data_IF_378587609682
#
_entry.id   IF_378587609682
#
_cell.length_a   1.000
_cell.length_b   1.000
_cell.length_c   1.000
_cell.angle_alpha   90.00
_cell.angle_beta   90.00
_cell.angle_gamma   90.00
#
_symmetry.space_group_name_H-M   'P 1'
#
loop_
_entity.id
_entity.type
_entity.pdbx_description
1 polymer ?
#
# COMPACT_ATOMS: atom_id res chain seq x y z
N UNK A 1 -1.05 -35.88 4.02
CA UNK A 1 -1.63 -35.03 5.26
C UNK A 1 -1.75 -33.69 4.89
N UNK A 2 -2.89 -32.81 4.37
CA UNK A 2 -3.15 -32.13 4.46
C UNK A 2 -2.53 -30.95 3.30
N UNK A 3 -2.33 -31.43 2.40
CA UNK A 3 -2.11 -30.71 0.62
C UNK A 3 -2.67 -30.02 0.14
N UNK A 4 -3.96 -29.75 0.90
CA UNK A 4 -4.74 -29.00 -0.21
C UNK A 4 -4.26 -27.47 0.13
N UNK A 5 -3.88 -26.64 1.13
CA UNK A 5 -3.83 -25.38 1.64
C UNK A 5 -2.51 -24.97 0.68
N UNK A 6 -1.48 -26.12 0.85
CA UNK A 6 -0.25 -25.45 -0.34
C UNK A 6 -0.94 -25.53 -1.60
N UNK A 7 -1.74 -26.11 -2.36
CA UNK A 7 -2.04 -26.28 -3.97
C UNK A 7 -3.05 -24.95 -3.85
N UNK A 8 -3.74 -24.65 -3.08
CA UNK A 8 -4.89 -23.67 -3.62
C UNK A 8 -3.93 -22.34 -2.93
N UNK A 9 -3.11 -21.74 -2.51
CA UNK A 9 -2.12 -20.65 -2.23
C UNK A 9 -1.49 -20.85 -3.58
N UNK A 10 -0.53 -21.86 -3.77
CA UNK A 10 0.41 -21.78 -4.88
C UNK A 10 -0.54 -21.45 -6.11
N UNK A 11 -1.67 -21.82 -6.32
CA UNK A 11 -2.34 -21.78 -7.51
C UNK A 11 -2.81 -20.26 -7.54
N UNK A 12 -3.14 -19.54 -6.36
CA UNK A 12 -3.51 -18.20 -6.03
C UNK A 12 -2.49 -17.42 -6.31
N UNK A 13 -0.95 -17.59 -5.64
CA UNK A 13 -0.12 -16.64 -5.53
C UNK A 13 0.22 -16.76 -7.14
N UNK A 14 0.12 -17.83 -7.95
CA UNK A 14 0.40 -18.30 -9.28
C UNK A 14 -0.77 -16.88 -9.92
N UNK A 15 -1.70 -17.04 -9.91
CA UNK A 15 -2.81 -15.61 -10.49
C UNK A 15 -2.49 -14.80 -10.16
N UNK A 16 -2.22 -14.52 -9.08
CA UNK A 16 -1.84 -13.10 -9.09
C UNK A 16 -1.01 -12.66 -9.04
N UNK A 17 0.41 -13.23 -9.92
CA UNK A 17 1.62 -12.61 -10.61
C UNK A 17 1.43 -12.75 -11.90
N UNK A 18 0.98 -13.45 -12.78
CA UNK A 18 0.20 -13.16 -13.91
C UNK A 18 -0.91 -12.35 -14.24
N UNK A 19 -1.89 -11.95 -13.26
CA UNK A 19 -2.70 -11.39 -13.18
C UNK A 19 -2.14 -9.87 -13.03
N UNK A 20 -0.85 -9.84 -12.77
CA UNK A 20 -0.45 -8.33 -12.01
C UNK A 20 0.72 -7.84 -13.78
N UNK A 21 0.98 -8.92 -14.37
CA UNK A 21 1.49 -8.97 -15.42
C UNK A 21 0.65 -8.32 -16.36
N UNK A 22 -0.48 -9.38 -16.88
CA UNK A 22 -1.78 -9.24 -17.46
C UNK A 22 -2.21 -7.42 -17.33
N UNK A 23 -2.51 -7.23 -15.93
CA UNK A 23 -3.20 -5.97 -15.75
C UNK A 23 -2.29 -4.86 -16.53
N UNK A 24 -0.53 -5.33 -15.85
CA UNK A 24 0.00 -4.26 -16.58
C UNK A 24 0.18 -3.64 -18.02
N UNK A 25 0.05 -4.77 -18.53
CA UNK A 25 0.47 -4.68 -20.63
C UNK A 25 -0.89 -3.82 -20.57
N UNK A 26 -2.04 -4.30 -20.02
CA UNK A 26 -3.72 -3.15 -20.71
C UNK A 26 -3.51 -2.40 -19.90
N UNK A 27 -3.13 -1.41 -18.96
CA UNK A 27 -3.00 -0.15 -18.46
C UNK A 27 -1.52 0.21 -19.58
N UNK A 28 -0.71 -0.09 -19.49
CA UNK A 28 0.41 0.66 -20.90
C UNK A 28 -0.44 0.86 -22.11
N UNK A 29 -0.99 -0.81 -22.59
CA UNK A 29 -1.69 -0.20 -23.85
C UNK A 29 -2.93 0.94 -23.93
N UNK A 30 -3.61 1.23 -22.99
CA UNK A 30 -4.35 1.47 -22.56
C UNK A 30 -4.27 3.58 -22.72
N UNK A 31 -3.10 3.85 -22.12
CA UNK A 31 -2.19 4.75 -21.69
C UNK A 31 -1.55 5.07 -22.96
N UNK A 32 -0.93 4.58 -23.52
CA UNK A 32 -0.06 4.42 -25.02
C UNK A 32 -0.74 5.07 -25.92
N UNK A 33 -1.73 4.18 -26.10
CA UNK A 33 -2.35 4.25 -27.62
C UNK A 33 -4.03 5.15 -27.55
N UNK A 34 -3.72 5.81 -26.73
CA UNK A 34 -4.77 7.05 -26.10
C UNK A 34 -4.49 8.44 -26.10
N UNK A 35 -3.11 8.16 -26.11
CA UNK A 35 -2.12 9.62 -25.92
C UNK A 35 -2.83 9.86 -24.61
N UNK A 36 -3.50 9.51 -23.59
CA UNK A 36 -3.73 10.17 -22.59
C UNK A 36 -2.75 10.22 -21.21
N UNK A 37 -2.77 11.69 -20.72
CA UNK A 37 -2.21 11.73 -19.17
C UNK A 37 -2.56 10.87 -18.47
N UNK A 38 -1.77 10.00 -17.47
CA UNK A 38 -1.90 9.07 -16.53
C UNK A 38 -2.58 9.64 -15.53
N UNK A 39 -3.78 9.22 -14.79
CA UNK A 39 -4.88 9.82 -13.51
C UNK A 39 -4.37 10.00 -12.58
N UNK A 40 -5.26 11.46 -12.47
CA UNK A 40 -4.68 11.45 -10.60
C UNK A 40 -5.21 11.22 -9.97
N UNK A 41 -4.79 10.21 -9.28
CA UNK A 41 -5.54 9.06 -8.19
C UNK A 41 -4.32 8.91 -7.09
N UNK A 42 -4.85 8.15 -5.99
CA UNK A 42 -4.23 7.93 -4.74
C UNK A 42 -2.96 7.47 -5.12
N UNK A 43 -2.50 6.16 -6.18
CA UNK A 43 -1.48 5.57 -6.41
C UNK A 43 -0.28 6.38 -7.24
N UNK A 44 -0.91 7.78 -7.57
CA UNK A 44 -0.02 8.59 -8.46
C UNK A 44 0.32 10.05 -7.64
N UNK A 45 -0.76 10.20 -6.87
CA UNK A 45 -0.07 11.59 -6.19
C UNK A 45 -1.35 11.92 -5.00
N UNK A 46 -2.00 11.01 -4.86
CA UNK A 46 -2.55 10.99 -3.28
C UNK A 46 -2.14 10.41 -2.44
N UNK A 47 -1.50 9.51 -2.84
CA UNK A 47 -0.42 8.61 -1.60
C UNK A 47 0.79 9.76 -1.17
N UNK A 48 0.96 10.77 -1.78
CA UNK A 48 2.11 11.56 -1.64
C UNK A 48 1.57 12.91 -0.28
N UNK A 49 0.56 13.19 -0.80
CA UNK A 49 -0.47 14.16 0.07
C UNK A 49 -0.76 13.29 1.69
N UNK A 50 -0.34 11.97 2.40
CA UNK A 50 -0.64 11.26 3.25
C UNK A 50 -0.43 12.19 4.76
N UNK A 51 -1.17 12.06 5.71
CA UNK A 51 -0.03 12.48 7.11
C UNK A 51 0.88 11.54 7.03
N UNK A 52 1.10 10.69 6.76
CA UNK A 52 2.25 9.49 7.09
C UNK A 52 3.37 10.15 6.47
N UNK A 53 3.05 10.88 4.86
CA UNK A 53 4.19 11.26 4.40
C UNK A 53 4.38 12.23 4.56
N UNK A 54 3.56 12.82 4.74
CA UNK A 54 4.21 14.81 5.43
C UNK A 54 4.37 14.61 6.81
N UNK A 55 4.65 13.58 7.37
CA UNK A 55 5.11 13.51 8.82
C UNK A 55 4.35 14.24 9.63
N UNK A 56 2.89 14.43 9.25
CA UNK A 56 2.09 15.28 10.40
C UNK A 56 1.22 14.31 10.87
N UNK A 57 1.61 13.20 10.66
CA UNK A 57 0.70 12.06 11.74
C UNK A 57 0.61 11.61 13.32
N UNK A 58 1.01 12.86 13.76
CA UNK A 58 0.89 13.30 15.62
C UNK A 58 -0.67 12.98 16.04
N UNK A 59 -0.43 11.76 16.76
CA UNK A 59 -1.82 11.88 17.80
C UNK A 59 -1.49 12.99 18.57
N UNK A 60 -1.08 13.27 19.48
CA UNK A 60 -0.79 13.65 21.03
C UNK A 60 0.46 14.19 20.70
N UNK A 61 0.69 15.82 20.56
CA UNK A 61 1.87 15.76 21.39
C UNK A 61 2.36 16.36 22.75
N UNK A 62 2.68 15.75 23.46
CA UNK A 62 2.87 16.11 25.04
C UNK A 62 4.11 17.25 24.94
N UNK A 63 3.25 18.17 26.28
CA UNK A 63 4.26 19.46 26.38
C UNK A 63 5.77 18.81 26.80
N UNK A 64 6.70 20.32 26.69
CA UNK A 64 7.64 19.97 27.31
C UNK A 64 7.83 19.36 28.83
N UNK A 65 8.66 18.32 28.71
CA UNK A 65 8.68 17.81 30.11
C UNK A 65 8.02 16.30 30.64
N UNK A 66 7.19 16.27 29.98
CA UNK A 66 5.90 15.04 29.91
C UNK A 66 6.08 13.88 29.19
N UNK A 67 6.08 12.73 29.86
CA UNK A 67 6.08 11.18 29.04
C UNK A 67 4.86 10.45 28.68
N UNK A 68 5.16 9.88 28.08
CA UNK A 68 3.84 8.82 27.80
C UNK A 68 4.43 7.56 29.01
N UNK A 69 3.71 7.29 29.55
CA UNK A 69 3.33 6.07 30.03
C UNK A 69 4.01 6.63 31.97
N UNK A 70 3.52 5.31 32.85
CA UNK A 70 4.07 5.73 34.32
C UNK A 70 5.87 6.03 34.44
N UNK A 71 5.86 7.10 35.31
CA UNK A 71 7.69 6.91 35.53
C UNK A 71 8.27 5.45 36.06
N UNK A 72 7.53 4.82 37.04
CA UNK A 72 8.71 3.46 37.49
C UNK A 72 7.03 2.61 37.25
N UNK A 73 7.52 1.52 36.82
CA UNK A 73 6.60 0.35 37.06
C UNK A 73 7.04 -0.70 37.53
N UNK A 74 5.81 -1.01 38.55
CA UNK A 74 5.71 -1.95 39.54
C UNK A 74 6.04 -3.50 38.97
#
# INVERSE_FOLDING_TARGET
MNGWWLQYNYITSAALDTGLIVSTIVVFFSLYLTETSAPNWFGNVGALSTADMEGTAVQSVLPAGQTFGPSTWI
#
